data_IF_633074258270
#
_entry.id   IF_633074258270
#
_cell.length_a   1.000
_cell.length_b   1.000
_cell.length_c   1.000
_cell.angle_alpha   90.00
_cell.angle_beta   90.00
_cell.angle_gamma   90.00
#
_symmetry.space_group_name_H-M   'P 1'
#
loop_
_entity.id
_entity.type
_entity.pdbx_description
1 polymer ?
#
# COMPACT_ATOMS: atom_id res chain seq x y z
N UNK A 1 -5.68 9.06 14.70
CA UNK A 1 -4.84 7.83 14.46
C UNK A 1 -3.88 7.60 15.61
N UNK A 2 -4.25 6.82 16.38
CA UNK A 2 -2.73 6.56 17.12
C UNK A 2 -1.89 5.65 16.71
N UNK A 3 -0.80 5.89 16.70
CA UNK A 3 0.50 5.36 15.82
C UNK A 3 0.91 4.18 16.34
N UNK A 4 0.66 3.70 17.55
CA UNK A 4 0.75 2.35 18.15
C UNK A 4 -0.52 1.40 17.74
N UNK A 5 -1.21 2.00 16.52
CA UNK A 5 -2.04 0.79 15.83
C UNK A 5 -1.15 0.31 14.54
N UNK A 6 -0.68 1.35 14.33
CA UNK A 6 0.40 1.30 12.97
C UNK A 6 1.85 -0.27 13.91
N UNK A 7 1.83 -0.14 15.08
CA UNK A 7 2.74 -1.41 15.10
C UNK A 7 1.41 -2.62 15.77
N UNK A 8 0.33 -2.73 15.31
CA UNK A 8 -0.42 -3.63 15.53
C UNK A 8 -0.17 -5.10 14.63
N UNK A 9 0.56 -6.18 15.21
CA UNK A 9 1.22 -7.50 14.24
C UNK A 9 -0.44 -7.77 13.55
N UNK A 10 -1.30 -7.99 14.12
CA UNK A 10 -2.70 -8.31 13.52
C UNK A 10 -3.27 -7.54 12.58
N UNK A 11 -2.98 -6.36 12.71
CA UNK A 11 -3.54 -5.06 11.39
C UNK A 11 -2.20 -5.19 10.13
N UNK A 12 -0.76 -5.95 10.64
CA UNK A 12 -0.05 -5.96 9.50
C UNK A 12 -0.26 -6.88 8.62
N UNK A 13 -0.36 -8.09 9.51
CA UNK A 13 -1.01 -9.47 9.03
C UNK A 13 -2.36 -9.65 7.82
N UNK A 14 -3.12 -9.00 7.92
CA UNK A 14 -4.11 -8.26 7.37
C UNK A 14 -4.17 -7.96 6.60
N UNK A 15 -2.95 -6.80 6.48
CA UNK A 15 -2.66 -5.60 5.34
C UNK A 15 -1.97 -6.64 4.46
N UNK A 16 -0.86 -7.66 4.94
CA UNK A 16 0.13 -8.16 3.57
C UNK A 16 -0.68 -9.26 3.19
N UNK A 17 -1.92 -9.85 3.56
CA UNK A 17 -2.86 -10.33 2.72
C UNK A 17 -3.92 -9.52 1.40
N UNK A 18 -4.10 -8.55 2.29
CA UNK A 18 -4.77 -7.01 0.94
C UNK A 18 -3.68 -6.83 0.25
N UNK A 19 -2.67 -6.47 0.16
CA UNK A 19 -1.55 -5.71 -0.06
C UNK A 19 -0.90 -6.89 -1.55
N UNK A 20 -0.99 -8.17 -1.17
CA UNK A 20 -0.50 -9.00 -1.91
C UNK A 20 -1.80 -9.36 -3.41
N UNK A 21 -3.14 -9.20 -2.58
CA UNK A 21 -3.94 -9.61 -3.33
C UNK A 21 -4.18 -8.20 -4.22
N UNK A 22 -4.12 -6.97 -3.99
CA UNK A 22 -4.09 -5.72 -4.62
C UNK A 22 -2.96 -6.28 -5.85
N UNK A 23 -2.13 -6.13 -5.56
CA UNK A 23 -0.88 -5.98 -6.47
C UNK A 23 -0.93 -7.20 -7.71
N UNK A 24 -1.14 -8.48 -7.23
CA UNK A 24 -1.11 -9.38 -7.78
C UNK A 24 -2.60 -9.07 -8.94
N UNK A 25 -3.92 -8.27 -8.90
CA UNK A 25 -5.06 -8.03 -9.06
C UNK A 25 -4.80 -6.55 -10.41
N UNK A 26 -3.57 -5.91 -9.54
CA UNK A 26 -3.52 -4.73 -10.61
C UNK A 26 -2.24 -5.25 -11.27
N UNK A 27 -1.26 -5.96 -11.33
CA UNK A 27 -0.61 -6.37 -12.47
C UNK A 27 -1.06 -7.19 -13.59
N UNK A 28 -2.10 -8.25 -12.95
CA UNK A 28 -2.74 -9.00 -13.58
C UNK A 28 -3.24 -8.38 -14.88
N UNK A 29 -4.36 -7.53 -14.37
CA UNK A 29 -4.83 -6.40 -15.74
C UNK A 29 -4.23 -5.20 -15.91
N UNK A 30 -3.05 -5.14 -15.46
CA UNK A 30 -2.29 -3.75 -16.06
C UNK A 30 -1.83 -4.46 -17.46
N UNK A 31 -0.92 -6.49 -17.36
CA UNK A 31 -0.53 -7.17 -18.24
C UNK A 31 -1.22 -7.91 -18.72
N UNK A 32 -2.57 -7.58 -18.67
CA UNK A 32 -3.39 -9.21 -19.36
C UNK A 32 -3.14 -10.72 -19.10
N UNK A 33 -1.96 -10.72 -17.58
CA UNK A 33 -1.97 -11.78 -17.59
C UNK A 33 -1.99 -12.40 -16.33
N UNK A 34 -2.68 -13.74 -16.03
CA UNK A 34 -2.95 -13.98 -14.10
C UNK A 34 -1.78 -13.79 -13.64
N UNK A 35 -1.17 -13.33 -12.61
CA UNK A 35 -0.24 -13.48 -12.00
C UNK A 35 -0.19 -13.41 -10.34
N UNK A 36 -0.05 -14.30 -9.58
CA UNK A 36 0.20 -14.06 -7.94
C UNK A 36 1.64 -13.00 -7.43
N UNK A 37 1.55 -12.22 -6.71
CA UNK A 37 2.45 -11.21 -6.42
C UNK A 37 2.41 -11.40 -4.31
N UNK A 38 3.52 -11.32 -4.56
CA UNK A 38 4.43 -11.59 -2.50
C UNK A 38 4.97 -9.48 -2.78
N UNK A 39 4.39 -9.21 -2.38
CA UNK A 39 5.08 -7.73 -2.09
C UNK A 39 6.42 -7.42 -1.36
N UNK A 40 7.55 -7.33 -1.67
CA UNK A 40 8.53 -7.25 -0.68
C UNK A 40 8.86 -5.70 -0.02
N UNK A 41 9.05 -6.03 1.25
CA UNK A 41 9.31 -5.19 2.10
C UNK A 41 9.65 -4.05 1.68
N UNK A 42 10.94 -4.19 1.17
CA UNK A 42 11.75 -3.34 0.42
C UNK A 42 10.82 -1.89 -0.65
N UNK A 43 9.74 -3.07 -1.23
CA UNK A 43 8.53 -2.03 -2.12
C UNK A 43 7.96 -0.69 -1.18
N UNK A 44 7.35 -2.00 -0.20
CA UNK A 44 6.82 -1.07 0.79
C UNK A 44 7.38 0.11 1.25
N UNK A 45 8.69 -0.51 1.89
CA UNK A 45 9.10 0.69 2.55
C UNK A 45 9.38 2.10 1.53
N UNK A 46 9.49 1.89 -0.14
CA UNK A 46 9.75 2.58 -0.99
C UNK A 46 8.19 3.37 -0.82
N UNK A 47 7.01 3.01 -0.87
CA UNK A 47 5.66 3.46 -1.32
C UNK A 47 5.90 4.57 -0.19
N UNK A 48 6.37 3.94 1.38
CA UNK A 48 6.38 4.80 2.22
C UNK A 48 7.25 6.24 2.24
N UNK A 49 8.17 6.08 1.90
CA UNK A 49 9.14 7.40 1.00
C UNK A 49 8.28 8.17 0.31
N UNK A 50 7.65 7.34 -0.98
CA UNK A 50 6.91 8.01 -2.21
C UNK A 50 6.00 8.70 -1.45
N UNK A 51 4.65 8.73 -0.92
CA UNK A 51 4.14 9.18 -0.15
C UNK A 51 4.01 10.09 0.88
N UNK A 52 5.76 10.11 1.48
CA UNK A 52 6.09 11.00 2.42
C UNK A 52 5.50 10.61 4.08
N UNK A 53 5.39 9.35 4.28
CA UNK A 53 5.20 9.04 6.03
C UNK A 53 6.52 8.35 5.81
N UNK A 54 7.62 8.32 5.66
CA UNK A 54 8.71 7.72 5.93
C UNK A 54 9.23 8.49 7.01
N UNK A 55 8.89 9.93 6.88
CA UNK A 55 9.33 10.98 8.03
C UNK A 55 8.73 11.18 8.93
N UNK A 56 7.49 10.51 9.24
CA UNK A 56 6.54 10.30 10.41
C UNK A 56 6.67 8.88 11.14
N UNK A 57 7.40 8.25 10.25
CA UNK A 57 7.45 6.81 11.43
C UNK A 57 9.32 6.96 11.60
N UNK A 58 9.94 8.28 11.82
CA UNK A 58 11.15 8.14 12.31
C UNK A 58 11.49 7.08 13.41
N UNK A 59 12.49 6.35 13.68
CA UNK A 59 12.67 5.08 15.01
C UNK A 59 12.14 3.44 14.30
N UNK A 60 11.10 3.91 13.73
CA UNK A 60 10.93 2.49 12.94
C UNK A 60 12.12 1.58 11.82
N UNK A 61 12.43 0.50 12.24
CA UNK A 61 12.72 -0.03 11.72
C UNK A 61 12.69 -0.68 9.65
N UNK A 62 13.11 -1.32 9.36
CA UNK A 62 12.82 -1.45 7.83
C UNK A 62 11.27 -2.21 7.67
N UNK A 63 11.61 -3.36 8.86
CA UNK A 63 9.97 -3.79 8.74
C UNK A 63 9.50 -3.48 9.42
N UNK A 64 9.27 -2.77 10.43
CA UNK A 64 8.41 -2.00 10.93
C UNK A 64 7.21 -0.71 10.23
N UNK A 65 8.69 -0.23 9.42
CA UNK A 65 7.86 0.66 8.36
C UNK A 65 6.92 -0.25 7.36
N UNK A 66 7.46 -1.12 6.49
CA UNK A 66 6.66 -1.97 6.17
C UNK A 66 5.51 -2.90 6.51
N UNK A 67 5.32 -3.24 7.67
CA UNK A 67 4.07 -3.67 8.42
C UNK A 67 3.36 -2.14 8.53
N UNK A 68 3.83 -1.06 9.16
CA UNK A 68 2.99 0.09 9.12
C UNK A 68 2.08 0.25 8.12
N UNK A 69 2.77 -0.21 6.55
CA UNK A 69 2.04 0.53 5.31
C UNK A 69 0.72 -0.68 5.24
N UNK A 70 1.56 -2.28 5.88
CA UNK A 70 0.22 -2.81 5.54
C UNK A 70 -0.86 -3.14 6.55
N UNK A 71 -0.45 -2.07 7.64
CA UNK A 71 -1.75 -1.97 8.42
C UNK A 71 -2.25 -0.73 8.10
N UNK A 72 -1.97 0.18 7.27
CA UNK A 72 -2.59 1.20 7.38
C UNK A 72 -4.03 0.42 5.89
N UNK A 73 -3.00 -0.05 4.73
CA UNK A 73 -4.17 -1.03 4.24
C UNK A 73 -5.38 -2.03 4.79
N UNK A 74 -5.47 -2.56 5.97
CA UNK A 74 -6.11 -3.10 6.88
C UNK A 74 -6.89 -2.14 7.36
N UNK A 75 -6.20 -1.34 7.98
CA UNK A 75 -7.47 -0.19 9.19
C UNK A 75 -7.93 0.76 7.62
N UNK A 76 -7.99 0.87 6.34
CA UNK A 76 -9.15 1.87 5.50
C UNK A 76 -9.79 0.39 4.91
N UNK A 77 -9.48 -0.81 4.74
CA UNK A 77 -10.35 -1.64 4.46
C UNK A 77 -11.84 -1.79 5.63
N UNK A 78 -11.09 -2.28 7.12
CA UNK A 78 -11.83 -2.41 7.88
C UNK A 78 -12.73 -0.91 7.98
N UNK A 79 -12.34 0.02 7.52
CA UNK A 79 -13.43 1.07 7.97
C UNK A 79 -13.70 1.38 6.81
N UNK A 80 -14.42 0.69 5.76
CA UNK A 80 -14.84 0.79 4.40
C UNK A 80 -14.74 2.14 4.06
N UNK A 81 -13.30 2.43 3.90
CA UNK A 81 -12.95 3.16 3.12
C UNK A 81 -11.97 2.88 2.43
N UNK A 82 -11.71 1.41 1.49
CA UNK A 82 -11.53 0.86 0.36
C UNK A 82 -12.04 -0.10 -0.18
N UNK A 83 -12.52 -0.36 -1.11
CA UNK A 83 -13.32 -0.74 -1.69
C UNK A 83 -12.17 -1.21 -2.73
N UNK A 84 -11.86 -2.60 -2.29
CA UNK A 84 -10.57 -3.33 -3.54
C UNK A 84 -10.98 -3.51 -4.84
N UNK A 85 -12.48 -3.90 -5.66
CA UNK A 85 -12.00 -3.50 -7.23
C UNK A 85 -11.94 -3.13 -7.46
N UNK A 86 -12.57 -1.38 -6.89
CA UNK A 86 -12.71 0.57 -7.55
C UNK A 86 -10.87 0.19 -7.19
N UNK A 87 -10.39 0.18 -5.99
CA UNK A 87 -9.30 0.57 -5.88
C UNK A 87 -8.44 0.00 -6.79
N UNK A 88 -8.55 -1.24 -7.19
CA UNK A 88 -7.81 -1.91 -8.04
C UNK A 88 -8.11 -0.99 -9.88
N UNK A 89 -9.44 -1.21 -10.02
CA UNK A 89 -9.11 -0.59 -11.67
C UNK A 89 -8.70 1.25 -11.25
N UNK A 90 -9.11 2.15 -10.38
CA UNK A 90 -8.20 3.48 -10.50
C UNK A 90 -6.60 2.86 -10.67
N UNK A 91 -6.20 2.04 -9.94
CA UNK A 91 -4.86 1.93 -9.89
C UNK A 91 -4.18 1.75 -11.20
N UNK A 92 -4.84 0.64 -11.71
CA UNK A 92 -5.03 0.34 -13.08
C UNK A 92 -4.58 1.75 -14.04
N UNK A 93 -5.74 2.36 -13.83
CA UNK A 93 -5.93 3.56 -15.07
C UNK A 93 -4.57 4.86 -14.68
N UNK A 94 -4.05 4.63 -13.23
CA UNK A 94 -3.15 5.70 -12.72
C UNK A 94 -1.73 4.68 -13.50
N UNK A 95 -1.30 3.44 -13.85
CA UNK A 95 -0.85 3.22 -13.84
C UNK A 95 -0.30 3.68 -15.31
N UNK A 96 1.20 4.17 -15.47
CA UNK A 96 1.70 4.56 -16.86
C UNK A 96 1.85 3.18 -17.88
N UNK A 97 1.81 3.05 -18.82
CA UNK A 97 1.91 2.05 -19.87
C UNK A 97 3.62 2.02 -20.64
N UNK A 98 4.41 3.37 -19.79
CA UNK A 98 5.71 3.18 -20.51
C UNK A 98 6.63 2.92 -19.09
N UNK A 99 5.86 2.80 -18.32
CA UNK A 99 6.91 1.91 -16.95
C UNK A 99 7.53 0.42 -17.16
N UNK A 100 8.95 0.28 -17.78
CA UNK A 100 9.52 -0.63 -17.36
C UNK A 100 9.34 -1.98 -17.26
N UNK A 101 9.22 -1.73 -15.33
CA UNK A 101 9.69 -2.50 -14.66
C UNK A 101 8.25 -3.07 -13.74
N UNK A 102 8.16 -3.98 -13.44
CA UNK A 102 7.47 -4.66 -12.52
C UNK A 102 7.64 -4.41 -11.26
N UNK A 103 8.29 -3.80 -10.74
CA UNK A 103 8.34 -3.16 -8.94
C UNK A 103 7.86 -1.56 -9.15
N UNK A 104 8.34 -0.80 -10.42
CA UNK A 104 7.99 0.52 -10.31
C UNK A 104 6.27 0.54 -10.50
N UNK A 105 5.65 -0.27 -11.27
CA UNK A 105 4.34 -0.50 -11.45
C UNK A 105 3.42 -1.05 -10.34
N UNK A 106 3.85 -1.64 -9.28
CA UNK A 106 3.65 -1.93 -7.99
C UNK A 106 3.38 -1.09 -6.96
N UNK A 107 4.75 -0.19 -7.09
CA UNK A 107 5.07 0.84 -6.43
C UNK A 107 4.00 1.94 -6.63
N UNK A 108 3.55 2.24 -7.70
CA UNK A 108 2.84 3.19 -8.36
C UNK A 108 1.46 2.91 -8.07
N UNK A 109 0.88 1.95 -8.16
CA UNK A 109 -0.51 1.21 -7.93
C UNK A 109 -1.08 1.60 -6.08
N UNK A 110 0.22 1.04 -5.33
CA UNK A 110 0.13 0.94 -3.67
C UNK A 110 0.30 2.61 -3.65
N UNK A 111 1.21 3.34 -4.26
CA UNK A 111 1.12 4.78 -3.89
C UNK A 111 0.15 5.55 -4.21
N UNK A 112 -0.63 4.97 -5.47
CA UNK A 112 -2.12 5.62 -6.00
C UNK A 112 -2.94 5.79 -4.92
N UNK A 113 -3.33 4.05 -4.77
CA UNK A 113 -4.39 3.61 -3.30
C UNK A 113 -4.26 4.68 -2.09
N UNK A 114 -3.01 5.07 -1.16
CA UNK A 114 -2.71 5.30 -0.38
C UNK A 114 -2.92 7.00 -0.17
N UNK A 115 -2.12 7.15 -1.42
CA UNK A 115 -2.32 8.97 -1.32
C UNK A 115 -3.92 9.29 -2.22
N UNK A 116 -4.78 8.08 -2.44
CA UNK A 116 -6.12 8.81 -2.53
C UNK A 116 -7.16 8.30 -1.96
N UNK A 117 -7.16 7.06 -1.38
CA UNK A 117 -8.36 6.62 0.09
C UNK A 117 -7.47 6.70 1.43
N UNK A 118 -5.68 6.68 1.59
CA UNK A 118 -5.27 6.62 2.99
C UNK A 118 -5.28 8.31 3.05
N UNK A 119 -5.68 9.61 2.91
CA UNK A 119 -5.33 10.75 2.90
C UNK A 119 -5.25 10.86 4.46
N UNK A 120 -6.69 10.67 4.87
CA UNK A 120 -7.13 11.04 6.52
C UNK A 120 -6.40 10.18 6.65
N UNK A 121 -5.72 8.85 7.26
CA UNK A 121 -4.81 7.99 7.84
C UNK A 121 -3.63 8.98 8.16
N UNK A 122 -3.09 9.71 6.92
CA UNK A 122 -2.03 9.67 6.81
C UNK A 122 -1.86 11.18 7.66
N UNK A 123 -2.99 12.09 7.11
CA UNK A 123 -3.15 13.35 7.89
C UNK A 123 -2.79 12.95 9.60
N UNK A 124 -3.93 12.05 9.59
CA UNK A 124 -3.95 11.35 11.20
C UNK A 124 -2.54 11.03 12.21
N UNK A 125 -1.55 10.86 11.35
CA UNK A 125 -0.19 10.88 11.33
C UNK A 125 0.63 11.83 12.18
N UNK A 126 -0.13 13.16 11.99
CA UNK A 126 0.75 14.86 12.21
C UNK A 126 0.33 14.76 13.76
N UNK A 127 1.71 14.74 14.62
CA UNK A 127 1.82 15.33 15.74
C UNK A 127 0.14 15.81 16.56
#
# INVERSE_FOLDING_TARGET
MKAALLKDKGLALLGDSIVNFLASAIMTLTRRKPCGIKVPDRLLVRVAEEIGVRERLKGFSREEISNAIEAMFAILWLRDKLDLERAIKDAVMAISRESPSTNDDLVEGLKYILSTYGKSIIEQLNP
#
